data_IF_510894140644
#
_entry.id   IF_510894140644
#
_cell.length_a   1.000
_cell.length_b   1.000
_cell.length_c   1.000
_cell.angle_alpha   90.00
_cell.angle_beta   90.00
_cell.angle_gamma   90.00
#
_symmetry.space_group_name_H-M   'P 1'
#
loop_
_entity.id
_entity.type
_entity.pdbx_description
1 polymer ?
#
# COMPACT_ATOMS: atom_id res chain seq x y z
N UNK A 1 16.34 3.92 -10.37
CA UNK A 1 16.99 2.77 -9.75
C UNK A 1 17.57 1.84 -10.49
N UNK A 2 18.88 1.28 -10.19
CA UNK A 2 19.60 0.05 -11.15
C UNK A 2 20.68 0.78 -11.74
N UNK A 3 21.33 1.60 -11.30
CA UNK A 3 22.54 1.93 -12.35
C UNK A 3 23.42 0.60 -12.27
N UNK A 4 22.65 -0.52 -12.15
CA UNK A 4 23.63 -1.92 -11.80
C UNK A 4 23.55 -1.50 -9.73
N UNK A 5 23.49 -1.10 -8.99
CA UNK A 5 23.58 -0.79 -7.48
C UNK A 5 23.35 -2.30 -6.89
N UNK A 6 21.89 -2.87 -6.93
CA UNK A 6 21.69 -3.98 -6.82
C UNK A 6 21.20 -5.37 -7.51
N UNK A 7 22.13 -6.21 -7.33
CA UNK A 7 21.70 -7.79 -7.92
C UNK A 7 20.90 -8.31 -7.53
N UNK A 8 20.98 -8.81 -6.40
CA UNK A 8 19.59 -9.35 -5.56
C UNK A 8 18.28 -8.61 -5.31
N UNK A 9 17.39 -8.51 -5.38
CA UNK A 9 16.27 -7.78 -5.07
C UNK A 9 16.07 -7.59 -3.58
N UNK A 10 16.11 -8.77 -3.03
CA UNK A 10 15.85 -8.60 -1.02
C UNK A 10 17.70 -7.88 -0.30
N UNK A 11 18.12 -7.01 -1.55
CA UNK A 11 18.97 -6.39 -0.66
C UNK A 11 18.72 -4.97 -0.68
N UNK A 12 17.39 -5.11 -1.65
CA UNK A 12 16.75 -3.46 -1.91
C UNK A 12 16.30 -2.74 -0.51
N UNK A 13 16.28 -1.63 -0.14
CA UNK A 13 15.68 -1.49 1.24
C UNK A 13 14.55 -1.05 1.10
N UNK A 14 13.69 -0.87 1.81
CA UNK A 14 12.36 -0.83 1.76
C UNK A 14 11.76 0.78 1.28
N UNK A 15 12.63 1.95 2.28
CA UNK A 15 12.86 2.97 1.83
C UNK A 15 13.19 3.61 0.73
N UNK A 16 14.18 2.80 0.25
CA UNK A 16 14.64 3.24 -1.12
C UNK A 16 13.96 2.75 -2.83
N UNK A 17 13.47 1.78 -2.24
CA UNK A 17 12.25 1.33 -3.16
C UNK A 17 10.96 2.05 -3.09
N UNK A 18 10.37 2.74 -2.30
CA UNK A 18 9.41 4.01 -2.15
C UNK A 18 9.52 4.98 -2.45
N UNK A 19 10.99 5.36 -2.77
CA UNK A 19 11.27 7.11 -3.57
C UNK A 19 10.82 7.01 -5.22
N UNK A 20 9.91 8.32 -4.64
CA UNK A 20 9.37 8.50 -6.20
C UNK A 20 9.80 8.99 -7.42
N UNK A 21 11.16 9.34 -7.47
CA UNK A 21 11.88 10.00 -8.24
C UNK A 21 12.92 8.98 -8.86
N UNK A 22 12.85 7.50 -8.46
CA UNK A 22 13.79 6.39 -8.87
C UNK A 22 13.31 6.01 -10.23
N UNK A 23 11.87 5.99 -10.77
CA UNK A 23 11.19 5.50 -11.63
C UNK A 23 9.80 6.31 -12.70
N UNK A 24 10.12 6.25 -13.88
CA UNK A 24 8.56 7.30 -14.37
C UNK A 24 7.72 6.45 -14.27
N UNK A 25 6.46 6.88 -13.54
CA UNK A 25 5.25 6.23 -13.89
C UNK A 25 4.81 7.00 -14.92
N UNK A 26 3.59 5.87 -15.56
CA UNK A 26 3.06 6.35 -16.73
C UNK A 26 2.40 7.03 -16.98
N UNK A 27 2.01 7.52 -16.09
CA UNK A 27 1.58 9.30 -16.00
C UNK A 27 2.12 10.12 -16.62
N UNK A 28 3.28 9.91 -16.14
CA UNK A 28 4.33 11.10 -16.80
C UNK A 28 4.75 11.40 -18.60
N UNK A 29 3.93 10.03 -19.27
CA UNK A 29 4.12 10.10 -20.47
C UNK A 29 3.10 10.89 -21.55
N UNK A 30 3.37 11.09 -22.15
CA UNK A 30 2.27 11.19 -23.68
C UNK A 30 1.19 10.14 -23.52
N UNK A 31 -0.17 10.62 -23.59
CA UNK A 31 -1.42 9.46 -24.16
C UNK A 31 -1.00 8.54 -25.30
N UNK A 32 0.15 9.25 -26.02
CA UNK A 32 0.85 7.95 -27.34
C UNK A 32 1.43 7.03 -27.18
N UNK A 33 2.43 7.51 -26.05
CA UNK A 33 3.54 6.51 -25.65
C UNK A 33 2.98 5.43 -24.49
N UNK A 34 1.79 6.19 -23.64
CA UNK A 34 1.03 4.98 -22.81
C UNK A 34 0.76 4.38 -23.41
N UNK A 35 0.00 4.25 -24.33
CA UNK A 35 -1.12 3.54 -25.81
C UNK A 35 0.45 2.45 -25.98
N UNK A 36 1.53 2.94 -26.21
CA UNK A 36 2.68 1.95 -27.26
C UNK A 36 2.90 1.41 -25.84
N UNK A 37 3.01 1.84 -25.06
CA UNK A 37 3.79 0.81 -23.71
C UNK A 37 2.46 -0.33 -23.80
N UNK A 38 1.12 -0.04 -23.12
CA UNK A 38 0.49 -0.45 -23.05
C UNK A 38 -0.15 -2.00 -23.74
N UNK A 39 0.56 -1.53 -24.91
CA UNK A 39 0.30 -2.60 -26.29
C UNK A 39 1.13 -3.54 -26.46
N UNK A 40 2.87 -2.99 -26.11
CA UNK A 40 4.26 -3.65 -27.13
C UNK A 40 4.96 -4.01 -25.73
N UNK A 41 4.62 -3.65 -24.60
CA UNK A 41 5.54 -4.09 -23.52
C UNK A 41 5.23 -5.45 -22.94
N UNK A 42 5.90 -6.14 -22.37
CA UNK A 42 5.69 -7.37 -21.49
C UNK A 42 4.93 -6.84 -20.29
N UNK A 43 3.92 -7.51 -19.50
CA UNK A 43 3.43 -7.04 -18.28
C UNK A 43 3.34 -8.21 -17.48
N UNK A 44 3.38 -8.16 -16.31
CA UNK A 44 3.39 -9.37 -15.27
C UNK A 44 3.46 -8.65 -14.02
N UNK A 45 2.64 -9.30 -12.87
CA UNK A 45 2.28 -9.30 -11.77
C UNK A 45 2.75 -10.20 -10.38
N UNK A 46 3.25 -10.30 -9.40
CA UNK A 46 3.41 -10.97 -8.60
C UNK A 46 2.06 -11.29 -7.74
N UNK A 47 1.26 -12.45 -7.96
CA UNK A 47 0.38 -12.71 -6.62
C UNK A 47 1.27 -13.66 -5.33
N UNK A 48 -0.19 -13.75 -4.69
CA UNK A 48 0.08 -14.30 -3.24
C UNK A 48 -1.73 -14.83 -3.21
N UNK A 49 -1.52 -16.26 -2.31
CA UNK A 49 -2.88 -16.50 -2.00
C UNK A 49 -3.63 -15.18 -1.26
N UNK A 50 -4.76 -14.98 -1.68
CA UNK A 50 -6.03 -14.21 -1.52
C UNK A 50 -5.77 -13.94 0.13
N UNK A 51 -6.32 -14.54 1.24
CA UNK A 51 -6.63 -14.81 2.26
C UNK A 51 -5.40 -13.82 2.79
N UNK A 52 -4.13 -14.91 2.67
CA UNK A 52 -2.45 -14.43 3.05
C UNK A 52 -2.30 -13.39 3.17
N UNK A 53 -2.92 -12.21 2.00
CA UNK A 53 -2.53 -11.47 1.26
C UNK A 53 -3.10 -10.36 2.10
N UNK A 54 -4.36 -10.81 2.17
CA UNK A 54 -5.60 -9.59 3.14
C UNK A 54 -4.57 -9.59 4.89
N UNK A 55 -4.87 -10.65 5.15
CA UNK A 55 -4.20 -10.76 6.50
C UNK A 55 -2.51 -10.19 6.31
N UNK A 56 -1.77 -10.37 5.40
CA UNK A 56 -0.42 -9.64 5.86
C UNK A 56 -0.59 -8.21 5.51
N UNK A 57 -1.41 -7.47 4.78
CA UNK A 57 -1.99 -6.55 4.81
C UNK A 57 -2.24 -5.57 5.64
N UNK A 58 -3.41 -5.85 6.42
CA UNK A 58 -3.76 -6.02 7.83
C UNK A 58 -2.52 -5.58 8.93
N UNK A 59 -1.59 -6.71 9.15
CA UNK A 59 -0.82 -6.66 9.84
C UNK A 59 0.19 -5.82 9.73
N UNK A 60 0.39 -5.36 8.34
CA UNK A 60 1.89 -4.28 7.65
C UNK A 60 1.15 -3.00 8.47
N UNK A 61 -0.46 -2.56 7.94
CA UNK A 61 -0.94 -1.66 7.91
C UNK A 61 -1.26 -0.72 9.36
N UNK A 62 -2.09 -1.82 10.30
CA UNK A 62 -2.83 -1.40 11.13
C UNK A 62 -2.34 -2.19 12.33
N UNK A 63 -1.52 -3.45 12.76
CA UNK A 63 -0.94 -4.08 13.84
C UNK A 63 0.68 -2.84 13.99
N UNK A 64 1.27 -2.27 13.57
CA UNK A 64 2.46 -2.03 13.66
C UNK A 64 2.35 -0.41 14.29
N UNK A 65 2.85 -0.51 15.17
CA UNK A 65 3.14 0.67 16.52
C UNK A 65 3.50 2.06 15.39
N UNK A 66 4.25 1.90 14.75
CA UNK A 66 5.24 2.96 14.07
C UNK A 66 4.55 3.86 12.60
N UNK A 67 3.50 2.76 12.45
CA UNK A 67 2.68 3.67 11.20
C UNK A 67 1.64 4.73 11.29
N UNK A 68 1.88 5.44 12.32
CA UNK A 68 0.97 6.42 12.92
C UNK A 68 0.08 7.15 11.49
N UNK A 69 1.02 7.76 10.76
CA UNK A 69 0.21 8.33 9.67
C UNK A 69 -0.61 7.46 8.65
N UNK A 70 0.10 6.81 8.79
CA UNK A 70 -1.23 5.45 7.77
C UNK A 70 -2.51 5.08 8.84
N UNK A 71 -2.71 5.21 10.62
CA UNK A 71 -3.30 4.67 10.92
C UNK A 71 -4.23 5.85 11.03
N UNK A 72 -4.17 7.04 11.23
CA UNK A 72 -4.94 8.33 11.39
C UNK A 72 -4.89 8.62 9.68
N UNK A 73 -4.77 8.49 8.93
CA UNK A 73 -5.39 8.34 7.05
C UNK A 73 -6.54 7.52 6.54
N UNK A 74 -5.92 6.00 7.07
CA UNK A 74 -6.92 4.72 6.71
C UNK A 74 -7.90 4.37 7.86
N UNK A 75 -7.47 4.13 9.00
CA UNK A 75 -7.96 3.68 10.24
C UNK A 75 -8.65 4.40 10.72
N UNK A 76 -8.66 5.66 10.54
CA UNK A 76 -10.11 6.94 10.85
C UNK A 76 -11.07 6.73 10.30
N UNK A 77 -10.89 6.50 8.75
CA UNK A 77 -11.74 6.59 8.08
C UNK A 77 -12.76 4.87 8.21
N UNK A 78 -11.95 4.05 8.08
CA UNK A 78 -12.09 2.53 8.29
C UNK A 78 -13.51 2.48 9.50
N UNK A 79 -12.70 2.86 10.80
CA UNK A 79 -13.31 2.76 12.44
C UNK A 79 -14.46 3.79 12.37
N UNK A 80 -14.86 5.04 11.10
CA UNK A 80 -15.51 6.18 11.08
C UNK A 80 -17.03 5.26 10.09
N UNK A 81 -16.66 4.51 9.21
CA UNK A 81 -17.83 3.86 8.67
C UNK A 81 -18.05 2.46 9.23
N UNK A 82 -17.16 1.74 9.22
CA UNK A 82 -17.39 0.32 9.90
C UNK A 82 -18.03 -0.20 11.18
N UNK A 83 -17.66 0.57 12.37
CA UNK A 83 -17.72 0.81 14.25
C UNK A 83 -18.92 1.41 14.14
N UNK A 84 -19.93 0.97 14.82
CA UNK A 84 -20.97 0.81 15.74
C UNK A 84 -20.90 2.14 16.59
N UNK A 85 -20.24 2.08 17.91
CA UNK A 85 -19.86 2.91 18.71
C UNK A 85 -18.25 3.28 18.99
N UNK A 86 -17.82 3.73 17.88
CA UNK A 86 -16.42 4.26 18.30
C UNK A 86 -15.64 5.31 19.62
N UNK A 87 -14.73 5.28 19.96
CA UNK A 87 -14.68 6.22 21.03
C UNK A 87 -14.15 6.99 20.13
N UNK A 88 -14.00 8.25 20.99
CA UNK A 88 -13.00 9.38 20.47
C UNK A 88 -11.47 9.28 19.75
N UNK A 89 -10.56 8.40 21.07
CA UNK A 89 -9.37 7.90 20.91
C UNK A 89 -9.36 7.14 19.46
N UNK A 90 -10.27 6.07 19.43
CA UNK A 90 -10.35 5.74 17.67
C UNK A 90 -10.96 6.30 16.42
N UNK A 91 -11.50 7.35 16.77
CA UNK A 91 -11.65 8.39 15.84
C UNK A 91 -11.18 9.62 15.55
N UNK A 92 -9.82 9.70 16.51
CA UNK A 92 -8.71 10.47 16.24
C UNK A 92 -7.55 9.95 16.21
N UNK A 93 -7.18 9.12 16.33
CA UNK A 93 -5.96 7.70 16.31
C UNK A 93 -6.19 7.15 15.23
N UNK A 94 -7.13 6.09 14.62
CA UNK A 94 -7.36 5.27 13.81
C UNK A 94 -6.17 4.03 14.04
N UNK A 95 -5.54 3.62 15.50
CA UNK A 95 -4.64 2.72 15.19
C UNK A 95 -4.91 1.44 16.14
N UNK A 96 -6.49 1.67 16.31
CA UNK A 96 -7.00 -0.03 16.79
C UNK A 96 -8.37 -0.48 15.83
N UNK A 97 -8.09 -0.30 14.58
CA UNK A 97 -8.71 -1.28 13.31
C UNK A 97 -8.85 -2.37 13.44
N UNK A 98 -10.00 -2.56 13.69
CA UNK A 98 -10.24 -4.82 13.64
C UNK A 98 -9.63 -4.75 12.37
N UNK A 99 -9.53 -6.87 11.97
CA UNK A 99 -9.39 -7.14 10.92
C UNK A 99 -11.15 -7.32 10.11
N UNK A 100 -12.10 -7.82 10.63
CA UNK A 100 -13.33 -7.15 9.98
C UNK A 100 -13.87 -5.86 9.35
N UNK A 101 -13.58 -4.90 10.11
CA UNK A 101 -13.83 -3.64 10.10
C UNK A 101 -12.51 -3.14 8.26
N UNK A 102 -11.41 -3.65 8.64
CA UNK A 102 -10.47 -3.70 7.51
C UNK A 102 -11.15 -4.65 6.23
N UNK A 103 -11.38 -5.87 6.27
CA UNK A 103 -12.15 -6.92 5.30
C UNK A 103 -13.38 -5.62 4.41
N UNK A 104 -14.26 -5.36 5.65
CA UNK A 104 -15.27 -5.25 5.39
C UNK A 104 -15.57 -3.26 4.05
N UNK A 105 -14.19 -2.91 4.21
CA UNK A 105 -13.54 -1.32 3.86
C UNK A 105 -13.06 -1.37 2.16
N UNK A 106 -12.74 -2.95 1.92
CA UNK A 106 -11.83 -3.38 0.94
C UNK A 106 -13.19 -4.12 -0.40
#
# INVERSE_FOLDING_TARGET
TGHGKYQDPLEIPAHEAHVPANLRTLSEYSTSEINYRLRNYLKFIFVREPLERLVSAYRNKFTRSYNTAFHKRYGTKIIRRHRQDPSSEALESGHDVRFEEFVYYL
#
